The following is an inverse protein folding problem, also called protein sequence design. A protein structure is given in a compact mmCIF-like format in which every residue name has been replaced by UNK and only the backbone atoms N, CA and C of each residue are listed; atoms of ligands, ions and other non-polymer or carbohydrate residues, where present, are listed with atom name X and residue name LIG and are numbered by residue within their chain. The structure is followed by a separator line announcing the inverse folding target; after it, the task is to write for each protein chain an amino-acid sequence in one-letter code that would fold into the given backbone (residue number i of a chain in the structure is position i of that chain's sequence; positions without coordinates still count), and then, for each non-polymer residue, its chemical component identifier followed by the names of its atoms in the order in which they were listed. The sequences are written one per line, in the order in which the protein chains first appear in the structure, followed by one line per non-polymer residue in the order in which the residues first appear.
data_IF_566176122961
#
_entry.id   IF_566176122961
#
_cell.length_a   1.000
_cell.length_b   1.000
_cell.length_c   1.000
_cell.angle_alpha   90.00
_cell.angle_beta   90.00
_cell.angle_gamma   90.00
#
_symmetry.space_group_name_H-M   'P 1'
#
loop_
_entity.id
_entity.type
_entity.pdbx_description
1 polymer ?
#
# COMPACT_ATOMS: atom_id res chain seq x y z
N UNK A 1 17.12 -22.22 15.98
CA UNK A 1 17.55 -20.83 15.94
C UNK A 1 17.17 -20.38 14.22
N UNK A 2 16.20 -19.79 14.11
CA UNK A 2 15.14 -18.99 12.84
C UNK A 2 16.59 -18.33 12.50
N UNK A 3 17.26 -18.61 10.99
CA UNK A 3 18.02 -17.54 10.28
C UNK A 3 17.36 -16.58 10.29
N UNK A 4 17.79 -15.45 10.97
CA UNK A 4 16.77 -13.56 10.47
C UNK A 4 17.42 -13.48 9.74
N UNK A 5 16.36 -13.60 8.36
CA UNK A 5 16.76 -13.04 6.99
C UNK A 5 17.28 -11.55 7.02
N UNK A 6 17.88 -10.97 6.38
CA UNK A 6 18.29 -9.98 6.25
C UNK A 6 18.45 -9.31 4.61
N UNK A 7 17.90 -8.23 4.49
CA UNK A 7 17.81 -7.67 3.07
C UNK A 7 18.97 -7.66 2.29
N UNK A 8 19.27 -8.05 1.17
CA UNK A 8 20.39 -7.90 0.57
C UNK A 8 20.37 -6.24 -0.28
N UNK A 9 21.78 -5.62 0.56
CA UNK A 9 21.98 -4.00 0.38
C UNK A 9 22.38 -3.63 -1.17
N UNK A 10 22.56 -4.27 -1.82
CA UNK A 10 22.95 -3.92 -3.14
C UNK A 10 21.47 -3.92 -3.39
N UNK A 11 20.63 -4.46 -3.35
CA UNK A 11 19.06 -4.10 -3.90
C UNK A 11 18.06 -3.27 -3.59
N UNK A 12 17.81 -3.72 -1.97
CA UNK A 12 17.39 -2.75 -0.84
C UNK A 12 18.19 -1.46 -0.59
N UNK A 13 19.19 -0.92 -1.71
CA UNK A 13 19.48 0.14 -1.56
C UNK A 13 18.65 1.98 -1.74
N UNK A 14 19.22 3.18 -1.57
CA UNK A 14 18.30 4.39 -2.01
C UNK A 14 18.11 4.58 -3.24
N UNK A 15 18.64 4.01 -4.34
CA UNK A 15 17.85 3.92 -5.59
C UNK A 15 16.76 3.05 -5.98
N UNK A 16 16.58 2.21 -5.18
CA UNK A 16 15.45 1.47 -5.12
C UNK A 16 14.55 2.42 -4.75
N UNK A 17 14.57 2.87 -3.59
CA UNK A 17 13.30 3.82 -3.14
C UNK A 17 13.48 4.70 -4.27
N UNK A 18 14.41 5.66 -4.42
CA UNK A 18 14.43 7.03 -5.69
C UNK A 18 13.79 5.98 -6.77
N UNK A 19 13.78 5.13 -7.26
CA UNK A 19 13.23 4.16 -8.35
C UNK A 19 11.37 4.38 -8.18
N UNK A 20 10.83 3.64 -6.82
CA UNK A 20 9.58 3.31 -6.41
C UNK A 20 8.88 4.30 -6.51
N UNK A 21 10.03 6.10 -6.05
CA UNK A 21 8.76 6.98 -6.28
C UNK A 21 9.05 7.49 -7.65
N UNK A 22 9.54 7.80 -8.36
CA UNK A 22 9.48 7.91 -9.78
C UNK A 22 8.96 7.52 -10.64
N UNK A 23 8.64 6.13 -10.45
CA UNK A 23 7.65 5.49 -11.19
C UNK A 23 6.32 5.82 -10.62
N UNK A 24 5.96 5.17 -9.53
CA UNK A 24 5.01 5.28 -7.98
C UNK A 24 4.39 7.06 -8.02
N UNK A 25 4.78 7.49 -8.04
CA UNK A 25 4.49 9.36 -7.74
C UNK A 25 5.23 10.22 -8.30
N UNK A 26 5.32 9.83 -9.75
CA UNK A 26 5.72 10.90 -10.80
C UNK A 26 4.78 11.46 -10.83
N UNK A 27 4.83 13.23 -11.01
CA UNK A 27 4.05 13.91 -11.28
C UNK A 27 2.96 14.58 -10.38
N UNK A 28 2.97 13.71 -8.71
CA UNK A 28 2.60 14.30 -7.68
C UNK A 28 2.97 15.96 -7.04
N UNK A 29 1.86 16.30 -6.83
CA UNK A 29 2.27 17.57 -5.49
C UNK A 29 2.34 17.21 -4.43
N UNK A 30 3.86 17.74 -3.63
CA UNK A 30 3.64 17.51 -2.94
C UNK A 30 3.49 18.74 -1.76
N UNK A 31 2.46 19.50 -2.11
CA UNK A 31 2.20 20.47 -1.33
C UNK A 31 0.81 20.32 -1.24
N UNK A 32 0.19 19.24 -1.91
CA UNK A 32 -1.52 18.99 -2.02
C UNK A 32 -2.41 20.21 -2.37
N UNK A 33 -1.86 21.26 -2.97
CA UNK A 33 -3.06 22.07 -3.82
C UNK A 33 -3.32 21.33 -4.90
N UNK A 34 -2.84 21.05 -5.66
CA UNK A 34 -3.60 20.46 -6.97
C UNK A 34 -3.68 19.14 -7.15
N UNK A 35 -4.70 18.58 -7.70
CA UNK A 35 -4.86 16.55 -8.08
C UNK A 35 -4.38 16.70 -9.74
N UNK A 36 -3.32 16.13 -10.14
CA UNK A 36 -2.79 15.91 -11.04
C UNK A 36 -3.72 14.44 -11.35
N UNK A 37 -4.95 14.75 -12.22
CA UNK A 37 -5.53 13.74 -12.90
C UNK A 37 -5.17 12.26 -13.58
N UNK A 38 -3.89 12.79 -14.32
CA UNK A 38 -3.25 11.85 -15.14
C UNK A 38 -2.39 11.05 -14.00
N UNK A 39 -2.13 11.36 -12.80
CA UNK A 39 -1.76 10.32 -12.05
C UNK A 39 -3.03 9.73 -11.30
N UNK A 40 -4.06 10.41 -10.82
CA UNK A 40 -5.18 9.50 -10.35
C UNK A 40 -5.44 8.45 -11.46
N UNK A 41 -5.26 8.66 -12.70
CA UNK A 41 -5.81 7.99 -13.88
C UNK A 41 -4.75 6.62 -13.82
N UNK A 42 -3.69 6.91 -14.01
CA UNK A 42 -2.43 6.07 -13.83
C UNK A 42 -2.74 4.64 -12.72
N UNK A 43 -3.05 5.01 -11.23
CA UNK A 43 -3.29 4.95 -10.00
C UNK A 43 -5.09 3.56 -10.06
N UNK A 44 -5.95 4.35 -10.38
CA UNK A 44 -7.12 3.74 -10.38
C UNK A 44 -7.79 3.70 -12.00
N UNK A 45 -7.47 4.95 -12.81
CA UNK A 45 -8.56 4.58 -13.70
C UNK A 45 -8.00 4.14 -15.01
N UNK A 46 -6.78 3.59 -15.34
CA UNK A 46 -6.32 3.08 -16.69
C UNK A 46 -7.32 2.35 -17.35
N UNK A 47 -7.23 2.69 -18.89
CA UNK A 47 -7.49 1.52 -19.69
C UNK A 47 -7.06 0.10 -19.38
N UNK A 48 -7.25 -0.73 -20.00
CA UNK A 48 -6.53 -2.51 -20.11
C UNK A 48 -5.63 -1.96 -20.29
N UNK A 49 -4.87 -1.04 -21.40
CA UNK A 49 -3.79 -1.00 -22.51
C UNK A 49 -2.68 -0.16 -21.33
N UNK A 50 -3.10 0.65 -20.72
CA UNK A 50 -2.91 1.53 -19.68
C UNK A 50 -2.30 1.07 -18.45
N UNK A 51 -2.87 -0.02 -18.11
CA UNK A 51 -3.16 -0.98 -17.17
C UNK A 51 -1.60 -1.67 -17.20
N UNK A 52 -1.27 -2.59 -18.38
CA UNK A 52 -1.03 -3.34 -18.67
C UNK A 52 0.68 -2.14 -18.87
N UNK A 53 0.42 -1.25 -19.58
CA UNK A 53 1.73 -0.77 -19.32
C UNK A 53 2.60 -0.33 -18.10
N UNK A 54 1.86 0.09 -16.88
CA UNK A 54 1.50 0.21 -15.78
C UNK A 54 2.38 -1.23 -15.51
N UNK A 55 1.58 -2.26 -15.10
CA UNK A 55 1.89 -3.68 -15.00
C UNK A 55 3.67 -3.93 -15.63
N UNK A 56 3.89 -3.47 -16.46
CA UNK A 56 5.16 -3.68 -17.53
C UNK A 56 6.62 -2.87 -16.54
N UNK A 57 5.95 -1.88 -16.43
CA UNK A 57 6.76 -0.74 -15.74
C UNK A 57 7.42 -1.10 -14.64
N UNK A 58 6.37 -1.39 -13.85
CA UNK A 58 6.62 -2.31 -12.10
C UNK A 58 7.22 -3.48 -12.60
N UNK A 59 6.91 -4.47 -13.56
CA UNK A 59 7.32 -5.68 -13.17
C UNK A 59 8.92 -5.41 -13.79
N UNK A 60 9.60 -4.33 -14.99
CA UNK A 60 10.65 -4.41 -14.87
C UNK A 60 11.63 -3.69 -14.54
N UNK A 61 11.02 -2.57 -13.34
CA UNK A 61 11.93 -2.00 -11.83
C UNK A 61 11.78 -2.93 -11.06
N UNK A 62 10.95 -3.77 -10.67
CA UNK A 62 10.74 -4.15 -9.40
C UNK A 62 10.78 -5.94 -9.29
N UNK A 63 10.47 -6.15 -10.12
CA UNK A 63 10.11 -8.09 -10.03
C UNK A 63 11.88 -8.60 -9.40
N UNK A 64 12.98 -8.32 -9.83
CA UNK A 64 14.16 -8.77 -8.97
C UNK A 64 13.77 -8.21 -7.53
N UNK A 65 13.28 -6.85 -6.98
CA UNK A 65 13.39 -6.90 -5.97
C UNK A 65 12.30 -7.55 -5.09
N UNK A 66 11.15 -7.69 -5.11
CA UNK A 66 9.92 -8.75 -4.94
C UNK A 66 10.30 -10.04 -4.84
N UNK A 67 11.35 -10.35 -5.51
CA UNK A 67 11.69 -11.81 -5.79
C UNK A 67 12.58 -12.28 -4.60
N UNK A 68 13.68 -11.29 -4.13
CA UNK A 68 14.39 -11.41 -3.73
C UNK A 68 14.10 -11.56 -1.87
N UNK A 69 12.66 -11.49 -1.57
CA UNK A 69 11.88 -11.29 -0.96
C UNK A 69 10.97 -11.79 -0.86
N UNK A 70 10.44 -12.65 -1.39
CA UNK A 70 9.49 -14.01 -2.04
C UNK A 70 9.58 -15.13 -1.03
N UNK A 71 8.48 -15.87 -1.21
CA UNK A 71 7.67 -16.45 -0.92
C UNK A 71 8.82 -17.99 -0.16
N UNK A 72 10.02 -18.00 -0.92
CA UNK A 72 10.48 -18.78 -1.21
C UNK A 72 12.05 -18.18 -0.56
N UNK A 73 12.44 -17.20 -0.18
CA UNK A 73 13.30 -16.59 0.53
C UNK A 73 12.86 -16.06 2.19
N UNK A 74 12.02 -15.77 2.64
CA UNK A 74 11.51 -15.29 3.73
C UNK A 74 10.16 -16.44 3.85
N UNK A 75 10.57 -17.52 4.10
CA UNK A 75 9.57 -18.40 4.94
C UNK A 75 8.32 -18.08 5.50
N UNK A 76 9.08 -17.05 6.59
CA UNK A 76 8.14 -16.29 7.46
C UNK A 76 7.62 -15.06 7.91
N UNK A 77 7.09 -14.29 7.31
CA UNK A 77 6.80 -12.60 6.04
C UNK A 77 6.92 -12.19 7.68
N UNK A 78 7.86 -11.49 7.79
CA UNK A 78 8.05 -10.19 8.57
C UNK A 78 8.85 -9.10 8.27
N UNK A 79 8.68 -7.36 8.90
CA UNK A 79 8.71 -6.29 8.62
C UNK A 79 10.15 -5.70 9.42
N UNK A 80 10.76 -6.89 10.09
CA UNK A 80 11.40 -6.24 10.92
C UNK A 80 13.01 -6.14 10.45
N UNK A 81 13.40 -6.90 9.08
CA UNK A 81 14.59 -6.29 8.15
C UNK A 81 14.29 -4.81 7.55
N UNK A 82 13.26 -4.67 7.38
CA UNK A 82 12.74 -2.80 6.83
C UNK A 82 12.95 -1.96 7.64
N UNK A 83 12.19 -2.38 8.87
CA UNK A 83 12.30 -1.68 10.22
C UNK A 83 14.22 -1.21 10.63
N UNK A 84 14.32 -2.41 10.59
CA UNK A 84 16.11 -2.38 11.23
C UNK A 84 17.11 -0.96 10.33
N UNK A 85 15.99 -1.14 8.41
CA UNK A 85 17.12 -0.45 7.69
C UNK A 85 16.36 1.22 8.04
N UNK A 86 15.38 1.03 8.35
CA UNK A 86 14.98 2.76 8.81
C UNK A 86 15.76 2.97 9.82
N UNK A 87 15.60 2.44 11.21
CA UNK A 87 16.60 2.78 11.89
C UNK A 87 17.85 3.55 11.76
N UNK A 88 18.89 2.59 10.90
CA UNK A 88 19.90 2.66 10.45
C UNK A 88 19.40 3.58 9.45
N UNK A 89 19.00 4.51 8.78
CA UNK A 89 18.64 5.19 7.67
C UNK A 89 18.49 6.74 8.35
N UNK A 90 17.82 6.49 9.94
CA UNK A 90 17.29 7.39 10.88
C UNK A 90 18.42 7.70 11.50
N UNK A 91 19.62 7.21 11.94
CA UNK A 91 20.49 7.17 12.79
C UNK A 91 21.68 7.89 11.73
N UNK A 92 21.78 7.31 10.63
CA UNK A 92 22.78 8.69 9.89
C UNK A 92 22.09 9.87 9.41
N UNK A 93 21.16 10.45 9.81
CA UNK A 93 20.14 11.75 9.34
C UNK A 93 21.57 12.60 9.86
N UNK A 94 22.03 13.25 9.35
CA UNK A 94 23.06 14.58 9.60
C UNK A 94 22.37 15.83 9.19
N UNK A 95 21.22 15.83 8.99
CA UNK A 95 19.86 17.42 8.94
C UNK A 95 18.94 16.92 10.20
N UNK A 96 18.85 16.23 10.95
CA UNK A 96 17.96 15.99 12.04
C UNK A 96 16.37 16.25 11.62
N UNK A 97 16.32 16.14 10.19
CA UNK A 97 14.54 16.41 10.43
C UNK A 97 13.65 15.03 9.52
N UNK A 98 14.89 13.89 9.19
CA UNK A 98 14.15 12.53 9.51
C UNK A 98 13.78 12.19 7.86
N UNK A 99 13.81 13.28 7.12
CA UNK A 99 13.20 13.37 5.63
C UNK A 99 13.66 12.26 4.98
N UNK A 100 14.76 11.55 4.82
CA UNK A 100 15.36 10.61 4.49
C UNK A 100 14.38 9.23 4.49
N UNK A 101 14.50 9.30 6.06
CA UNK A 101 13.44 7.83 6.61
C UNK A 101 12.25 7.82 6.34
N UNK A 102 11.50 8.95 6.41
CA UNK A 102 10.33 9.02 5.96
C UNK A 102 10.14 8.67 4.02
N UNK A 103 10.97 9.27 3.51
CA UNK A 103 10.82 8.51 1.96
C UNK A 103 11.42 7.63 1.96
N UNK A 104 11.69 7.05 2.52
CA UNK A 104 12.28 5.47 2.68
C UNK A 104 11.01 4.43 3.13
N UNK A 105 10.26 5.17 4.06
CA UNK A 105 9.36 4.38 5.00
C UNK A 105 8.03 4.26 3.62
N UNK A 106 7.75 5.69 3.37
CA UNK A 106 6.71 5.62 2.00
C UNK A 106 7.48 4.48 0.63
N UNK A 107 8.28 4.85 0.01
CA UNK A 107 9.19 4.09 -0.75
C UNK A 107 8.52 2.21 -0.63
N UNK A 108 9.02 1.82 0.13
CA UNK A 108 8.87 0.77 1.06
C UNK A 108 7.73 0.29 1.14
N UNK A 109 6.75 0.90 1.98
CA UNK A 109 5.44 0.96 1.77
C UNK A 109 4.68 0.51 0.28
N UNK A 110 4.85 1.22 -0.66
CA UNK A 110 4.32 1.03 -1.52
C UNK A 110 5.27 0.12 -2.81
N UNK A 111 6.42 -0.89 -2.26
CA UNK A 111 6.73 -1.47 -3.12
C UNK A 111 6.42 -2.84 -1.86
N UNK A 112 5.82 -3.01 -1.10
CA UNK A 112 5.80 -3.82 -0.10
C UNK A 112 4.16 -4.70 -0.59
N UNK A 113 3.26 -3.32 -1.16
CA UNK A 113 1.81 -3.16 -0.96
C UNK A 113 1.05 -2.97 -2.72
N UNK A 114 2.34 -2.03 -3.13
CA UNK A 114 1.46 -1.65 -4.79
C UNK A 114 1.90 -1.88 -5.54
N UNK A 115 3.25 -2.91 -5.54
CA UNK A 115 4.32 -3.43 -6.82
C UNK A 115 3.75 -4.91 -6.96
N UNK A 116 3.13 -5.64 -5.79
CA UNK A 116 3.34 -6.74 -5.95
C UNK A 116 1.63 -6.77 -6.67
N UNK A 117 0.55 -5.80 -6.56
CA UNK A 117 -0.68 -5.95 -7.22
C UNK A 117 -0.61 -5.71 -8.65
N UNK A 118 0.58 -4.82 -9.20
CA UNK A 118 0.85 -4.83 -10.48
C UNK A 118 1.76 -5.92 -10.92
N UNK A 119 2.42 -6.58 -10.41
CA UNK A 119 3.67 -7.38 -10.87
C UNK A 119 2.88 -8.68 -11.44
N UNK A 120 2.16 -9.15 -10.20
CA UNK A 120 1.49 -10.46 -9.80
C UNK A 120 0.31 -10.33 -9.78
N UNK A 121 -0.39 -9.55 -10.89
CA UNK A 121 -1.76 -9.24 -11.31
C UNK A 121 -2.58 -10.67 -11.10
N UNK A 122 -2.08 -11.67 -11.69
CA UNK A 122 -2.89 -12.80 -11.93
C UNK A 122 -3.45 -13.71 -10.78
N UNK A 123 -4.43 -14.37 -10.91
CA UNK A 123 -5.01 -15.36 -9.80
C UNK A 123 -3.78 -16.03 -9.32
N UNK A 124 -2.80 -16.93 -9.46
CA UNK A 124 -1.86 -17.77 -9.14
C UNK A 124 -0.80 -16.37 -8.61
N UNK A 125 -0.91 -15.16 -9.25
CA UNK A 125 0.21 -14.65 -8.62
C UNK A 125 -0.64 -13.89 -7.13
N UNK A 126 -1.52 -13.34 -7.26
CA UNK A 126 -2.48 -12.91 -6.01
C UNK A 126 -2.14 -13.81 -4.58
N UNK A 127 -2.14 -15.30 -4.94
CA UNK A 127 -2.09 -15.65 -3.96
C UNK A 127 -0.31 -15.54 -2.88
N UNK A 128 0.56 -14.98 -3.64
CA UNK A 128 1.90 -14.45 -2.94
C UNK A 128 1.35 -13.18 -2.33
N UNK A 129 0.64 -12.17 -2.91
CA UNK A 129 0.44 -10.72 -2.44
C UNK A 129 -0.66 -10.74 -1.12
N UNK A 130 -1.79 -11.91 -1.18
CA UNK A 130 -2.40 -11.57 -0.18
C UNK A 130 -1.95 -12.71 1.13
N UNK A 131 -1.23 -13.70 1.10
CA UNK A 131 -0.39 -14.89 1.92
C UNK A 131 0.79 -14.40 1.98
N UNK A 132 1.34 -13.39 1.69
CA UNK A 132 3.39 -13.26 1.93
C UNK A 132 3.32 -11.62 1.75
N UNK A 133 3.37 -11.24 1.05
CA UNK A 133 3.78 -9.78 0.57
C UNK A 133 2.61 -8.52 1.73
N UNK A 134 1.37 -8.90 1.50
CA UNK A 134 0.26 -8.04 2.06
C UNK A 134 0.90 -8.26 3.61
N UNK A 135 1.22 -9.69 4.29
CA UNK A 135 1.47 -8.95 6.00
C UNK A 135 2.77 -9.01 6.42
N UNK A 136 3.82 -8.49 5.20
CA UNK A 136 5.02 -7.75 5.45
C UNK A 136 4.57 -6.31 5.61
N UNK A 137 3.49 -5.50 4.61
CA UNK A 137 3.69 -4.68 4.77
C UNK A 137 2.45 -4.32 5.89
N UNK A 138 1.16 -4.89 5.92
CA UNK A 138 0.61 -4.74 7.15
C UNK A 138 1.55 -4.58 8.83
N UNK A 139 2.53 -5.41 8.92
CA UNK A 139 3.29 -5.36 9.96
C UNK A 139 4.55 -4.38 9.99
N UNK A 140 4.69 -3.68 8.78
CA UNK A 140 5.65 -2.84 8.14
C UNK A 140 4.94 -1.48 9.26
N UNK A 141 3.39 -1.18 8.48
CA UNK A 141 2.89 -0.21 8.55
C UNK A 141 2.01 0.06 10.18
N UNK A 142 1.77 -0.86 10.68
CA UNK A 142 1.00 -1.31 12.27
C UNK A 142 2.41 -0.82 12.70
N UNK A 143 3.94 -1.25 12.30
CA UNK A 143 4.55 -1.00 13.43
C UNK A 143 5.04 0.37 13.67
N UNK A 144 5.01 1.10 12.26
CA UNK A 144 5.33 2.39 11.96
C UNK A 144 4.09 3.35 12.32
N UNK A 145 3.49 2.78 12.91
CA UNK A 145 2.17 3.86 13.77
C UNK A 145 1.73 3.23 15.05
N UNK A 146 2.51 2.41 15.57
CA UNK A 146 3.14 1.65 17.17
C UNK A 146 4.14 3.00 17.94
N UNK A 147 3.67 2.77 19.41
CA UNK A 147 5.23 3.07 19.81
C UNK A 147 6.53 2.85 19.70
N UNK A 148 6.41 1.69 18.96
CA UNK A 148 7.87 0.59 18.63
C UNK A 148 8.27 1.47 17.39
N UNK A 149 7.78 2.40 16.66
CA UNK A 149 8.30 3.06 15.88
C UNK A 149 9.70 3.19 15.69
N UNK A 150 10.92 2.95 14.90
CA UNK A 150 12.07 3.46 14.71
C UNK A 150 12.14 4.51 14.12
N UNK A 151 10.81 5.07 13.93
CA UNK A 151 10.57 6.36 13.61
C UNK A 151 9.52 7.42 13.88
N UNK A 152 9.70 8.72 13.51
CA UNK A 152 8.56 9.44 13.79
C UNK A 152 7.50 8.97 12.30
N UNK A 153 6.23 9.16 12.53
CA UNK A 153 5.39 8.90 11.75
C UNK A 153 5.79 10.12 10.76
N UNK A 154 6.09 8.79 9.45
CA UNK A 154 6.04 8.92 8.43
C UNK A 154 5.14 9.68 7.35
N UNK A 155 3.74 9.16 7.91
CA UNK A 155 2.55 10.46 7.14
C UNK A 155 2.19 11.38 7.85
N UNK A 156 2.97 11.69 8.74
CA UNK A 156 2.80 13.18 9.65
C UNK A 156 3.82 13.75 9.32
N UNK A 157 5.10 13.60 8.31
CA UNK A 157 6.33 14.20 8.09
C UNK A 157 6.14 15.50 7.61
N UNK A 158 6.71 16.71 7.37
CA UNK A 158 6.74 17.64 7.33
C UNK A 158 6.16 18.35 5.77
N UNK A 159 7.48 17.28 5.14
CA UNK A 159 7.28 17.16 3.71
C UNK A 159 6.24 17.08 2.37
N UNK A 160 5.41 16.24 2.93
CA UNK A 160 4.02 16.37 2.59
C UNK A 160 2.74 16.08 3.26
N UNK A 161 2.64 16.68 4.65
CA UNK A 161 1.70 16.51 5.38
C UNK A 161 0.52 16.99 5.10
N UNK A 162 0.83 17.81 3.76
CA UNK A 162 -0.69 18.26 3.22
C UNK A 162 -1.07 17.59 1.82
N UNK A 163 0.29 16.64 1.48
CA UNK A 163 -0.11 15.63 0.35
C UNK A 163 -1.10 14.56 0.51
N UNK A 164 -2.32 14.17 0.16
CA UNK A 164 -2.96 13.16 0.35
C UNK A 164 -2.41 11.87 -0.17
N UNK A 165 -2.15 12.19 -1.53
CA UNK A 165 -1.57 11.89 -2.63
C UNK A 165 -0.04 10.91 -2.15
N UNK A 166 0.64 11.21 -0.98
CA UNK A 166 1.70 10.80 -0.34
C UNK A 166 1.00 10.27 1.02
N UNK A 167 0.11 10.52 1.82
CA UNK A 167 0.03 9.93 2.78
C UNK A 167 -0.69 8.68 3.00
N UNK A 168 -1.55 8.26 1.36
CA UNK A 168 -3.05 7.65 1.47
C UNK A 168 -2.04 5.90 1.19
N UNK A 169 -1.16 6.13 0.77
CA UNK A 169 0.08 4.70 0.87
C UNK A 169 -0.24 3.72 1.85
N UNK A 170 0.05 4.46 2.94
CA UNK A 170 0.27 3.54 4.76
C UNK A 170 -1.15 3.34 4.88
N UNK A 171 -2.09 4.04 4.32
CA UNK A 171 -4.09 3.86 5.04
C UNK A 171 -3.98 2.56 4.24
N UNK A 172 -3.74 2.54 2.53
CA UNK A 172 -4.41 1.73 1.88
C UNK A 172 -3.54 0.44 2.50
N UNK A 173 -2.64 0.02 2.54
CA UNK A 173 -2.11 -1.32 3.36
C UNK A 173 -3.03 -1.70 4.31
N UNK A 174 -3.30 -0.58 5.47
CA UNK A 174 -4.10 -1.00 6.24
C UNK A 174 -5.45 -1.20 5.95
N UNK A 175 -6.43 -0.28 4.73
CA UNK A 175 -7.57 -1.38 4.03
C UNK A 175 -7.41 -2.12 3.61
N UNK A 176 -6.54 -2.63 3.05
CA UNK A 176 -6.17 -3.87 2.75
C UNK A 176 -6.25 -5.42 3.75
N UNK A 177 -6.36 -5.16 4.99
CA UNK A 177 -6.44 -5.98 5.69
C UNK A 177 -8.05 -6.39 6.42
N UNK A 178 -7.81 -8.04 6.19
CA UNK A 178 -9.27 -8.80 6.21
C UNK A 178 -9.44 -8.13 7.86
N UNK A 179 -9.52 -7.46 9.15
CA UNK A 179 -9.27 -7.47 10.44
C UNK A 179 -10.24 -5.69 10.43
N UNK A 180 -11.55 -5.80 10.39
CA UNK A 180 -12.64 -5.36 11.51
C UNK A 180 -12.07 -4.07 12.43
N UNK A 181 -11.16 -4.39 13.19
CA UNK A 181 -10.39 -3.40 14.02
C UNK A 181 -9.59 -2.32 13.33
N UNK A 182 -8.52 -3.15 12.19
CA UNK A 182 -7.60 -2.17 11.30
C UNK A 182 -8.80 -0.88 10.51
N UNK A 183 -10.07 -1.19 10.09
CA UNK A 183 -10.63 -0.48 9.43
C UNK A 183 -11.16 0.82 10.25
N UNK A 184 -11.91 0.65 11.57
CA UNK A 184 -11.72 1.54 12.66
C UNK A 184 -10.35 2.52 12.47
N UNK A 185 -9.40 1.94 12.61
CA UNK A 185 -8.01 2.60 13.10
C UNK A 185 -8.03 3.41 11.33
N UNK A 186 -8.19 3.36 10.13
CA UNK A 186 -8.26 3.79 8.82
C UNK A 186 -8.87 4.91 9.37
N UNK A 187 -10.51 4.49 9.60
CA UNK A 187 -11.47 5.83 9.80
C UNK A 187 -10.89 6.47 11.05
N UNK A 188 -9.90 6.43 11.85
CA UNK A 188 -9.21 7.81 12.83
C UNK A 188 -8.51 8.47 11.80
N UNK A 189 -7.09 7.55 11.23
CA UNK A 189 -6.34 8.18 10.29
C UNK A 189 -6.91 8.97 9.24
N UNK A 190 -7.43 8.78 8.57
CA UNK A 190 -8.59 9.87 7.83
C UNK A 190 -9.10 10.87 8.34
N UNK A 191 -10.08 10.84 9.61
CA UNK A 191 -10.40 12.44 10.59
C UNK A 191 -9.13 13.08 10.67
N UNK A 192 -8.05 12.01 11.22
CA UNK A 192 -6.86 13.20 11.74
C UNK A 192 -6.00 13.93 10.46
N UNK A 193 -6.17 13.12 8.90
CA UNK A 193 -5.61 13.70 8.11
C UNK A 193 -6.62 15.00 7.27
N UNK A 194 -7.59 14.73 7.80
CA UNK A 194 -8.78 15.34 7.64
C UNK A 194 -8.80 16.66 8.67
N UNK A 195 -8.85 16.84 10.00
CA UNK A 195 -7.84 17.76 10.71
C UNK A 195 -6.71 18.57 10.43
N UNK A 196 -5.54 17.85 9.85
CA UNK A 196 -4.42 18.77 9.32
C UNK A 196 -5.11 19.08 7.96
N UNK A 197 -5.40 18.86 7.41
CA UNK A 197 -6.37 19.54 5.95
C UNK A 197 -7.26 21.14 6.07
N UNK A 198 -8.05 20.86 7.17
CA UNK A 198 -8.97 22.28 7.22
C UNK A 198 -8.09 23.02 7.70
N UNK A 199 -6.90 23.09 8.78
CA UNK A 199 -6.21 23.84 9.03
C UNK A 199 -4.92 24.62 7.78
N UNK A 200 -5.17 24.40 6.90
CA UNK A 200 -4.44 24.36 5.20
C UNK A 200 -5.71 25.15 4.09
N UNK A 201 -5.56 26.58 4.32
CA UNK A 201 -6.56 26.97 3.00
C UNK A 201 -6.04 26.53 1.84
N UNK A 202 -4.94 26.21 1.49
CA UNK A 202 -4.02 25.87 -0.05
C UNK A 202 -4.25 24.25 -0.27
N UNK A 203 -5.15 23.90 -0.07
CA UNK A 203 -4.77 22.48 -0.28
C UNK A 203 -6.23 21.62 -1.01
N UNK A 204 -6.57 22.27 -1.76
CA UNK A 204 -8.27 21.44 -2.93
C UNK A 204 -8.05 20.62 -3.05
N UNK A 205 -6.12 20.15 -3.62
CA UNK A 205 -6.01 18.73 -4.47
C UNK A 205 -6.17 17.69 -3.23
N UNK A 206 -5.65 17.86 -2.22
CA UNK A 206 -5.15 17.04 -1.07
C UNK A 206 -7.11 16.51 -0.63
N UNK A 207 -8.20 17.47 -0.26
CA UNK A 207 -9.29 17.21 -0.39
C UNK A 207 -10.17 16.28 -0.45
N UNK A 208 -9.85 16.72 -1.89
CA UNK A 208 -10.83 15.76 -2.92
C UNK A 208 -9.91 14.25 -3.13
N UNK A 209 -8.78 14.40 -2.86
CA UNK A 209 -8.40 13.16 -2.73
C UNK A 209 -8.78 12.58 -1.50
N UNK A 210 -8.83 13.32 -0.19
CA UNK A 210 -9.11 12.50 1.09
C UNK A 210 -10.66 12.54 1.10
N UNK A 211 -11.80 12.98 0.38
CA UNK A 211 -13.22 12.96 -0.13
C UNK A 211 -13.14 10.78 -0.39
N UNK A 212 -12.03 11.05 -2.09
CA UNK A 212 -12.48 9.40 -2.18
C UNK A 212 -11.66 8.22 -1.86
N UNK A 213 -10.76 8.65 -0.37
CA UNK A 213 -10.51 8.10 0.63
C UNK A 213 -11.57 7.46 1.59
N UNK A 214 -11.89 8.30 1.92
CA UNK A 214 -13.23 8.34 2.85
C UNK A 214 -14.38 7.24 2.47
N UNK A 215 -14.89 7.61 1.06
CA UNK A 215 -15.55 7.00 0.14
C UNK A 215 -15.06 5.23 -0.15
N UNK A 216 -13.82 5.16 -0.56
CA UNK A 216 -13.44 4.27 -0.99
C UNK A 216 -13.29 2.74 0.47
N UNK A 217 -11.97 3.38 2.04
CA UNK A 217 -12.12 2.75 3.11
C UNK A 217 -14.19 2.19 3.65
N UNK A 218 -15.16 3.42 3.12
CA UNK A 218 -16.54 2.78 3.51
C UNK A 218 -16.63 1.41 2.41
N UNK A 219 -16.61 1.83 1.27
CA UNK A 219 -16.33 0.49 0.36
C UNK A 219 -15.92 -1.00 0.85
N UNK A 220 -14.62 -0.90 1.35
CA UNK A 220 -14.24 -1.87 1.70
C UNK A 220 -14.35 -2.41 3.46
N UNK A 221 -15.12 -1.35 4.16
CA UNK A 221 -15.24 -1.70 5.41
C UNK A 221 -16.92 -2.30 5.76
N UNK A 222 -17.45 -1.90 4.73
CA UNK A 222 -18.95 -2.59 3.92
C UNK A 222 -19.02 -3.86 3.99
N UNK A 223 -17.56 -4.56 2.51
CA UNK A 223 -17.52 -6.04 2.45
C UNK A 223 -16.89 -6.51 3.74
N UNK A 224 -16.20 -6.03 4.77
CA UNK A 224 -15.43 -6.49 5.65
C UNK A 224 -16.28 -6.51 7.02
N UNK A 225 -17.23 -5.84 7.89
CA UNK A 225 -18.48 -6.12 8.33
C UNK A 225 -19.40 -7.03 8.58
N UNK A 226 -19.33 -7.32 6.46
CA UNK A 226 -20.76 -8.15 6.05
C UNK A 226 -20.29 -9.22 5.87
N UNK A 227 -18.68 -9.70 5.81
CA UNK A 227 -18.17 -10.86 5.37
C UNK A 227 -17.21 -11.32 6.27
N UNK A 228 -16.41 -10.14 7.23
CA UNK A 228 -14.93 -10.25 7.77
C UNK A 228 -14.10 -10.78 6.87
N UNK A 229 -13.89 -10.85 5.29
CA UNK A 229 -12.93 -11.18 4.70
C UNK A 229 -13.69 -10.01 3.11
N UNK A 230 -12.92 -10.35 2.30
CA UNK A 230 -13.12 -10.13 1.09
C UNK A 230 -13.19 -11.73 0.18
N UNK A 231 -14.38 -11.47 -0.48
CA UNK A 231 -14.93 -12.60 -1.16
C UNK A 231 -14.31 -12.62 -2.57
N UNK A 232 -13.66 -11.75 -3.26
CA UNK A 232 -13.04 -11.51 -4.29
C UNK A 232 -11.24 -12.54 -3.92
N UNK A 233 -11.12 -12.35 -2.89
CA UNK A 233 -9.95 -13.16 -2.80
C UNK A 233 -9.49 -14.61 -2.56
N UNK A 234 -10.96 -15.16 -2.25
CA UNK A 234 -11.51 -16.52 -2.19
C UNK A 234 -10.94 -17.64 -3.05
N UNK A 235 -10.86 -17.43 -4.10
CA UNK A 235 -10.09 -18.38 -5.53
C UNK A 235 -8.73 -18.25 -5.03
N UNK A 236 -7.96 -17.45 -4.81
CA UNK A 236 -6.61 -17.12 -4.88
C UNK A 236 -6.23 -17.62 -3.48
N UNK A 237 -6.66 -17.83 -2.18
CA UNK A 237 -6.46 -18.15 -0.98
C UNK A 237 -7.03 -19.62 -0.94
N UNK A 238 -7.47 -20.15 -2.02
CA UNK A 238 -8.38 -21.45 -1.39
C UNK A 238 -9.44 -21.54 -0.48
N UNK A 239 -10.09 -20.53 -0.86
CA UNK A 239 -11.43 -20.23 0.13
C UNK A 239 -12.31 -20.81 -0.21
N UNK A 240 -13.42 -22.20 0.52
CA UNK A 240 -15.12 -21.77 -0.03
C UNK A 240 -15.94 -20.94 0.22
N UNK A 241 -16.16 -19.98 -0.84
CA UNK A 241 -16.86 -18.77 -0.84
C UNK A 241 -18.63 -19.76 -0.30
N UNK A 242 -19.40 -18.65 0.65
CA UNK A 242 -20.44 -18.77 1.42
C UNK A 242 -21.39 -18.82 -0.20
N UNK A 243 -23.09 -19.09 -0.12
CA UNK A 243 -23.78 -18.30 -1.17
C UNK A 243 -23.96 -17.15 -1.01
N UNK A 244 -24.06 -16.74 -0.27
CA UNK A 244 -24.28 -14.98 -0.05
C UNK A 244 -22.77 -14.07 -0.37
N UNK A 245 -21.32 -14.87 -0.88
CA UNK A 245 -20.21 -14.36 -1.49
C UNK A 245 -20.49 -14.53 -2.51
N UNK A 246 -20.98 -15.29 -2.88
CA UNK A 246 -21.14 -16.09 -4.64
C UNK A 246 -22.15 -15.24 -4.84
N UNK A 247 -22.95 -14.80 -4.48
CA UNK A 247 -23.89 -13.71 -4.67
C UNK A 247 -23.74 -12.46 -4.99
N UNK A 248 -23.33 -12.25 -3.64
CA UNK A 248 -22.15 -10.74 -3.99
C UNK A 248 -21.45 -10.43 -5.04
N UNK A 249 -20.76 -11.56 -5.41
CA UNK A 249 -19.70 -11.83 -6.33
C UNK A 249 -20.45 -11.35 -7.76
N UNK A 250 -21.66 -12.02 -7.77
CA UNK A 250 -22.12 -12.56 -9.10
C UNK A 250 -23.26 -11.08 -9.42
N UNK A 251 -23.67 -10.25 -8.51
CA UNK A 251 -23.82 -8.51 -8.16
C UNK A 251 -22.90 -7.74 -9.05
N UNK A 252 -21.46 -8.14 -8.82
CA UNK A 252 -21.33 -7.21 -9.48
C UNK A 252 -20.17 -6.59 -8.20
N UNK A 253 -19.91 -7.39 -7.29
CA UNK A 253 -19.44 -6.69 -5.76
C UNK A 253 -18.23 -6.25 -6.14
N UNK A 254 -17.65 -5.42 -5.38
CA UNK A 254 -16.19 -4.44 -5.74
C UNK A 254 -14.83 -5.61 -5.50
N UNK A 255 -14.07 -5.49 -6.32
CA UNK A 255 -12.78 -6.50 -7.03
C UNK A 255 -11.35 -5.16 -6.40
N UNK A 256 -11.45 -4.03 -6.16
CA UNK A 256 -10.62 -3.25 -5.93
C UNK A 256 -9.34 -3.19 -7.04
N UNK A 257 -9.81 -3.16 -8.46
CA UNK A 257 -8.36 -3.48 -9.44
C UNK A 257 -7.70 -4.47 -9.93
N UNK A 258 -8.71 -6.02 -8.76
CA UNK A 258 -7.66 -7.03 -9.35
C UNK A 258 -9.30 -7.69 -10.48
N UNK A 259 -8.67 -8.51 -11.89
CA UNK A 259 -9.81 -9.21 -12.50
C UNK A 259 -10.18 -10.30 -11.48
N UNK A 260 -11.05 -11.03 -12.31
CA UNK A 260 -12.01 -12.03 -11.67
C UNK A 260 -12.45 -12.54 -13.32
N UNK A 261 -11.51 -14.08 -13.39
CA UNK A 261 -11.99 -14.92 -14.14
C UNK A 261 -13.32 -15.10 -13.49
N UNK A 262 -14.31 -15.32 -14.53
CA UNK A 262 -15.80 -15.16 -14.55
C UNK A 262 -16.30 -16.99 -14.38
N UNK A 263 -15.35 -17.84 -14.79
CA UNK A 263 -15.77 -18.86 -15.03
C UNK A 263 -15.61 -20.31 -13.38
N UNK A 264 -14.91 -19.57 -12.14
CA UNK A 264 -14.56 -20.17 -10.58
C UNK A 264 -16.05 -20.03 -9.76
N UNK A 265 -16.79 -19.13 -10.31
CA UNK A 265 -18.32 -19.16 -9.39
C UNK A 265 -19.12 -20.07 -9.24
#
# INVERSE_FOLDING_TARGET
MSSSFTLDRTIFAPALYQKVQEVWLRGVDPSGEKVNMDVVKRWFMGTPEERLALDRECSDNFLSALEAIGPSKVITPTAEPFLDQLKEIAQKDTNGDGAEAASAALSIAILLDQMPRNVFRTNEGLVKVYSHYDKIAQAFVRTLFSPDSPIPRPDQHPQWRNSTAHRMWFYMIMCHSEDVEVHKQVDGLLEDLQRDLEKQPDCAGSKTLLENQFKAEKEHREIIDRFGRYPHRNGALGRNSTEEEIKFMSDGGATFGVAQERDEL
#
